data_IF_033812114572
#
_entry.id   IF_033812114572
#
_cell.length_a   1.000
_cell.length_b   1.000
_cell.length_c   1.000
_cell.angle_alpha   90.00
_cell.angle_beta   90.00
_cell.angle_gamma   90.00
#
_symmetry.space_group_name_H-M   'P 1'
#
loop_
_entity.id
_entity.type
_entity.pdbx_description
1 polymer ?
#
# COMPACT_ATOMS: atom_id res chain seq x y z
N UNK A 1 -32.18 -42.80 -62.94
CA UNK A 1 -30.73 -43.04 -63.51
C UNK A 1 -30.00 -41.73 -63.48
N UNK A 2 -28.81 -41.05 -62.87
CA UNK A 2 -28.11 -40.25 -62.61
C UNK A 2 -28.58 -38.50 -62.35
N UNK A 3 -27.92 -38.93 -60.82
CA UNK A 3 -27.67 -37.85 -59.82
C UNK A 3 -26.56 -36.69 -60.80
N UNK A 4 -26.92 -35.27 -60.06
CA UNK A 4 -26.07 -34.54 -60.47
C UNK A 4 -26.25 -33.48 -59.22
N UNK A 5 -25.87 -33.49 -57.63
CA UNK A 5 -25.54 -32.54 -56.64
C UNK A 5 -24.69 -32.57 -56.91
N UNK A 6 -24.01 -30.74 -57.35
CA UNK A 6 -22.98 -29.93 -57.16
C UNK A 6 -22.24 -29.93 -55.58
N UNK A 7 -21.62 -30.72 -55.26
CA UNK A 7 -20.91 -30.45 -54.08
C UNK A 7 -20.19 -28.89 -53.55
N UNK A 8 -20.64 -28.56 -52.36
CA UNK A 8 -20.18 -27.64 -51.70
C UNK A 8 -20.01 -27.64 -50.55
N UNK A 9 -18.82 -28.55 -50.03
CA UNK A 9 -18.56 -28.44 -48.96
C UNK A 9 -17.59 -27.72 -48.43
N UNK A 10 -18.39 -26.55 -47.95
CA UNK A 10 -17.56 -25.47 -47.09
C UNK A 10 -16.88 -25.89 -45.78
N UNK A 11 -15.23 -26.62 -45.96
CA UNK A 11 -14.65 -27.09 -45.00
C UNK A 11 -14.02 -25.88 -43.68
N UNK A 12 -14.81 -25.57 -42.81
CA UNK A 12 -14.17 -24.23 -42.10
C UNK A 12 -13.78 -24.66 -41.09
N UNK A 13 -12.44 -24.83 -41.57
CA UNK A 13 -11.25 -24.85 -40.47
C UNK A 13 -11.07 -23.67 -39.62
N UNK A 14 -11.18 -24.24 -38.61
CA UNK A 14 -11.48 -23.49 -37.34
C UNK A 14 -10.13 -23.45 -36.30
N UNK A 15 -9.06 -22.62 -37.08
CA UNK A 15 -7.75 -22.34 -36.50
C UNK A 15 -7.74 -21.72 -34.68
N UNK A 16 -7.19 -22.86 -34.07
CA UNK A 16 -7.19 -22.66 -32.40
C UNK A 16 -5.90 -22.23 -32.32
N UNK A 17 -5.93 -20.25 -32.36
CA UNK A 17 -4.72 -20.04 -31.78
C UNK A 17 -4.21 -20.29 -30.35
N UNK A 18 -3.14 -20.92 -30.00
CA UNK A 18 -2.92 -21.18 -28.85
C UNK A 18 -2.81 -19.69 -28.14
N UNK A 19 -3.67 -19.32 -27.15
CA UNK A 19 -3.29 -18.47 -26.28
C UNK A 19 -2.01 -18.27 -25.55
N UNK A 20 -1.08 -17.63 -25.66
CA UNK A 20 0.28 -17.86 -24.81
C UNK A 20 0.02 -16.87 -23.68
N UNK A 21 -0.40 -17.96 -22.58
CA UNK A 21 -0.50 -16.70 -21.57
C UNK A 21 1.10 -16.44 -21.05
N UNK A 22 1.18 -15.13 -21.10
CA UNK A 22 2.57 -14.43 -21.03
C UNK A 22 2.47 -14.80 -19.17
N UNK A 23 3.45 -15.63 -18.88
CA UNK A 23 3.31 -15.31 -17.50
C UNK A 23 3.92 -13.98 -17.05
N UNK A 24 2.93 -13.14 -16.14
CA UNK A 24 3.22 -11.48 -15.49
C UNK A 24 4.65 -11.94 -14.66
N UNK A 25 5.78 -10.96 -15.32
CA UNK A 25 6.96 -11.16 -14.27
C UNK A 25 6.40 -10.27 -12.82
N UNK A 26 7.38 -10.97 -11.70
CA UNK A 26 7.12 -10.04 -10.34
C UNK A 26 6.75 -9.03 -10.61
N UNK A 27 7.90 -7.97 -11.02
CA UNK A 27 7.86 -6.73 -11.11
C UNK A 27 6.66 -6.13 -11.95
N UNK A 28 6.40 -6.87 -12.83
CA UNK A 28 4.91 -6.41 -13.52
C UNK A 28 3.89 -6.50 -12.50
N UNK A 29 3.86 -7.93 -11.71
CA UNK A 29 2.93 -7.96 -10.94
C UNK A 29 2.56 -6.86 -9.91
N UNK A 30 3.74 -6.65 -9.23
CA UNK A 30 3.91 -5.51 -7.85
C UNK A 30 3.50 -4.18 -8.74
N UNK A 31 3.72 -3.73 -9.73
CA UNK A 31 2.79 -2.38 -10.74
C UNK A 31 1.59 -2.94 -10.47
N UNK A 32 1.06 -4.04 -11.40
CA UNK A 32 0.08 -3.80 -11.24
C UNK A 32 -1.13 -3.80 -10.37
N UNK A 33 -0.62 -4.05 -9.29
CA UNK A 33 -1.52 -4.26 -7.64
C UNK A 33 -2.21 -3.03 -7.54
N UNK A 34 -1.31 -1.77 -8.13
CA UNK A 34 -1.80 -0.10 -8.11
C UNK A 34 -3.01 -0.69 -8.86
N UNK A 35 -4.35 -0.17 -8.28
CA UNK A 35 -5.14 0.50 -9.76
C UNK A 35 -5.00 1.84 -10.39
N UNK A 36 -5.54 1.78 -11.72
CA UNK A 36 -5.83 2.75 -12.33
C UNK A 36 -6.24 3.88 -11.91
N UNK A 37 -6.22 5.12 -10.60
CA UNK A 37 -7.08 5.89 -10.56
C UNK A 37 -6.63 7.28 -10.95
N UNK A 38 -7.52 8.05 -11.46
CA UNK A 38 -7.52 9.30 -11.33
C UNK A 38 -7.34 10.58 -10.77
N UNK A 39 -5.84 10.87 -11.43
CA UNK A 39 -5.19 11.53 -10.28
C UNK A 39 -5.70 12.38 -9.53
N UNK A 40 -5.60 13.03 -7.78
CA UNK A 40 -5.58 13.56 -7.22
C UNK A 40 -4.97 15.00 -7.01
N UNK A 41 -5.13 15.91 -6.66
CA UNK A 41 -4.40 17.16 -6.03
C UNK A 41 -4.32 17.01 -4.73
N UNK A 42 -2.67 16.70 -4.22
CA UNK A 42 -2.20 16.44 -3.48
C UNK A 42 -1.33 18.04 -2.70
N UNK A 43 -2.29 19.01 -2.12
CA UNK A 43 -1.08 20.40 -2.04
C UNK A 43 -0.18 20.32 -1.11
N UNK A 44 -0.26 19.10 -0.05
CA UNK A 44 0.89 19.16 0.78
C UNK A 44 2.16 18.32 0.11
N UNK A 45 1.50 17.95 -1.03
CA UNK A 45 3.24 17.24 -1.99
C UNK A 45 4.40 18.57 -2.50
N UNK A 46 3.41 19.54 -2.01
CA UNK A 46 4.26 20.59 -2.78
C UNK A 46 5.14 21.66 -1.64
N UNK A 47 4.80 21.27 -0.44
CA UNK A 47 5.58 21.79 0.36
C UNK A 47 6.87 20.58 1.09
N UNK A 48 7.75 21.55 1.07
CA UNK A 48 9.04 20.68 2.09
C UNK A 48 8.89 20.26 3.41
N UNK A 49 9.57 19.63 3.93
CA UNK A 49 9.75 19.36 5.09
C UNK A 49 9.58 19.99 6.38
N UNK A 50 10.64 20.98 6.11
CA UNK A 50 10.08 22.29 7.30
C UNK A 50 9.04 22.88 7.31
N UNK A 51 8.30 23.39 5.82
CA UNK A 51 7.04 23.26 5.73
C UNK A 51 5.76 22.66 5.95
N UNK A 52 6.30 21.92 6.34
CA UNK A 52 5.28 20.77 7.00
C UNK A 52 5.14 20.47 8.51
N UNK A 53 6.39 20.27 9.05
CA UNK A 53 7.06 20.70 10.42
C UNK A 53 6.60 21.67 10.97
N UNK A 54 6.58 23.16 10.10
CA UNK A 54 5.61 24.67 10.50
C UNK A 54 4.03 24.18 10.92
N UNK A 55 3.82 23.78 9.46
CA UNK A 55 2.03 23.70 9.38
C UNK A 55 1.70 22.62 10.50
N UNK A 56 2.80 21.57 11.29
CA UNK A 56 2.10 20.57 12.08
C UNK A 56 2.32 21.39 13.55
N UNK A 57 3.40 22.43 13.77
CA UNK A 57 3.12 22.90 14.72
C UNK A 57 2.11 23.79 14.87
N UNK A 58 1.74 25.03 13.94
CA UNK A 58 0.69 25.11 14.19
C UNK A 58 -0.60 24.98 14.44
N UNK A 59 -0.65 23.71 13.71
CA UNK A 59 -1.59 22.54 14.19
C UNK A 59 -1.90 22.59 15.74
N UNK A 60 -1.02 22.19 16.64
CA UNK A 60 -0.73 21.98 17.89
C UNK A 60 -0.92 22.82 18.28
N UNK A 61 -0.37 24.44 18.32
CA UNK A 61 -0.66 25.40 19.04
C UNK A 61 -1.99 25.74 18.67
N UNK A 62 -2.78 25.73 17.71
CA UNK A 62 -3.78 25.87 17.59
C UNK A 62 -5.23 24.68 18.46
N UNK A 63 -4.62 23.71 18.37
CA UNK A 63 -5.37 22.85 19.75
C UNK A 63 -5.35 23.17 21.13
N UNK A 64 -3.84 23.29 21.58
CA UNK A 64 -3.48 23.66 23.20
C UNK A 64 -4.13 24.99 23.24
N UNK A 65 -4.33 25.72 22.06
CA UNK A 65 -5.52 27.76 22.18
C UNK A 65 -6.36 27.11 23.09
N UNK A 66 -7.12 26.55 21.72
CA UNK A 66 -8.88 26.21 21.89
C UNK A 66 -8.91 25.36 23.21
N UNK A 67 -7.98 24.42 23.83
CA UNK A 67 -8.13 23.56 24.86
C UNK A 67 -8.20 24.52 26.19
N UNK A 68 -6.86 25.04 25.74
CA UNK A 68 -6.73 26.50 27.48
C UNK A 68 -7.70 27.51 27.85
N UNK A 69 -8.37 27.87 26.18
CA UNK A 69 -9.32 29.16 26.48
C UNK A 69 -10.72 28.71 26.64
N UNK A 70 -11.41 26.54 26.48
CA UNK A 70 -11.80 25.99 27.30
C UNK A 70 -11.80 25.99 28.98
N UNK A 71 -10.79 25.84 28.93
CA UNK A 71 -10.19 24.86 30.66
C UNK A 71 -9.85 25.93 31.42
N UNK A 72 -8.99 27.00 31.29
CA UNK A 72 -8.00 27.69 31.74
C UNK A 72 -7.99 28.79 30.85
N UNK A 73 -8.83 29.94 30.91
CA UNK A 73 -9.17 30.74 30.02
C UNK A 73 -8.15 32.45 30.55
N UNK A 74 -8.28 32.19 31.91
CA UNK A 74 -6.51 33.22 32.61
C UNK A 74 -5.61 32.53 32.88
N UNK A 75 -5.03 31.64 31.95
CA UNK A 75 -3.63 30.75 31.74
C UNK A 75 -3.10 31.98 31.23
N UNK A 76 -1.76 32.48 32.21
CA UNK A 76 -0.99 33.55 31.73
C UNK A 76 -0.16 33.42 30.33
N UNK A 77 0.08 32.28 30.04
CA UNK A 77 0.91 32.48 29.04
C UNK A 77 -0.06 32.25 27.09
N UNK A 78 -1.28 32.09 28.08
CA UNK A 78 -2.36 32.13 26.30
C UNK A 78 -2.03 33.52 25.47
N UNK A 79 -1.71 34.67 26.32
CA UNK A 79 -1.76 35.81 24.98
C UNK A 79 -0.16 35.07 24.23
N UNK A 80 0.87 34.60 24.57
CA UNK A 80 1.68 34.72 24.22
C UNK A 80 1.99 33.32 22.94
N UNK A 81 1.43 32.65 23.35
CA UNK A 81 0.47 31.31 22.42
C UNK A 81 -0.12 31.81 21.31
N UNK A 82 -0.94 32.52 21.82
CA UNK A 82 -1.59 33.11 19.75
C UNK A 82 -0.78 34.08 19.54
N UNK A 83 0.31 35.24 19.81
CA UNK A 83 1.22 35.76 19.16
C UNK A 83 1.97 34.69 18.39
N UNK A 84 3.03 33.71 19.06
CA UNK A 84 3.74 32.59 18.22
C UNK A 84 2.57 31.98 16.95
N UNK A 85 1.52 31.54 17.05
CA UNK A 85 0.61 31.32 16.46
C UNK A 85 0.39 32.03 14.35
N UNK A 86 -0.04 33.65 15.67
CA UNK A 86 -0.43 34.66 14.51
C UNK A 86 1.17 34.20 13.79
N UNK A 87 2.47 34.59 14.52
CA UNK A 87 3.81 34.97 13.90
C UNK A 87 3.93 33.77 12.42
N UNK A 88 3.45 32.79 13.26
CA UNK A 88 3.66 31.56 12.15
C UNK A 88 3.15 31.76 11.31
N UNK A 89 1.82 31.76 11.68
CA UNK A 89 0.89 32.04 10.23
C UNK A 89 1.20 32.99 9.13
N UNK A 90 1.67 34.31 9.73
CA UNK A 90 2.24 35.37 8.90
C UNK A 90 3.66 34.76 8.04
N UNK A 91 4.66 34.01 8.59
CA UNK A 91 5.99 33.51 8.06
C UNK A 91 5.74 32.39 7.25
N UNK A 92 4.71 31.22 7.42
CA UNK A 92 3.93 30.57 6.17
C UNK A 92 3.53 30.98 5.14
N UNK A 93 2.30 32.24 4.93
CA UNK A 93 1.69 33.17 4.27
C UNK A 93 3.05 33.69 3.53
N UNK A 94 4.09 34.21 4.04
CA UNK A 94 5.39 35.27 3.49
C UNK A 94 5.91 33.82 2.31
N UNK A 95 5.80 32.73 2.50
CA UNK A 95 6.05 31.81 1.72
C UNK A 95 5.33 31.05 0.82
N UNK A 96 3.66 32.17 0.67
CA UNK A 96 2.89 31.40 -0.15
C UNK A 96 2.06 30.08 0.15
N UNK A 97 2.26 30.15 1.31
CA UNK A 97 1.56 29.14 2.13
C UNK A 97 0.15 29.43 2.78
N UNK A 98 -1.55 29.17 2.11
CA UNK A 98 -2.31 29.49 2.63
C UNK A 98 -2.74 27.79 3.42
N UNK A 99 -2.53 28.60 5.24
CA UNK A 99 -2.89 27.76 6.36
C UNK A 99 -4.26 27.16 6.00
N UNK A 100 -4.66 28.31 6.05
CA UNK A 100 -7.08 28.16 6.00
C UNK A 100 -7.03 27.18 4.95
N UNK A 101 -6.32 26.82 3.60
CA UNK A 101 -6.91 26.16 2.31
C UNK A 101 -6.11 24.99 2.53
N UNK A 102 -5.07 25.02 3.47
CA UNK A 102 -4.51 23.32 3.63
C UNK A 102 -5.13 22.78 4.62
N UNK A 103 -5.69 23.31 5.54
CA UNK A 103 -6.22 22.72 6.82
C UNK A 103 -7.93 22.11 6.19
N UNK A 104 -8.20 22.96 5.37
CA UNK A 104 -9.60 22.56 4.26
C UNK A 104 -9.61 21.64 3.54
N UNK A 105 -8.18 21.34 2.90
CA UNK A 105 -7.49 19.96 2.39
C UNK A 105 -7.50 18.85 3.21
N UNK A 106 -7.09 18.84 4.58
CA UNK A 106 -6.32 17.77 4.98
C UNK A 106 -7.49 16.84 5.13
N UNK A 107 -8.84 16.63 5.36
CA UNK A 107 -9.71 15.72 5.37
C UNK A 107 -10.01 14.92 4.20
N UNK A 108 -10.16 15.74 2.88
CA UNK A 108 -9.88 15.08 1.43
C UNK A 108 -9.03 14.34 1.55
N UNK A 109 -8.12 14.95 1.24
CA UNK A 109 -6.57 14.62 0.95
C UNK A 109 -6.01 13.01 1.95
N UNK A 110 -6.79 13.18 3.06
CA UNK A 110 -6.52 11.97 3.72
C UNK A 110 -7.18 11.16 3.61
N UNK A 111 -8.79 10.90 2.79
CA UNK A 111 -9.76 10.08 2.81
C UNK A 111 -8.98 9.61 0.78
N UNK A 112 -8.54 10.72 0.10
CA UNK A 112 -8.22 10.54 -1.28
C UNK A 112 -7.03 9.32 -0.97
N UNK A 113 -5.86 10.13 -0.04
CA UNK A 113 -4.89 9.32 0.39
C UNK A 113 -5.33 7.55 0.18
N UNK A 114 -6.48 7.61 1.50
CA UNK A 114 -6.68 5.94 1.46
C UNK A 114 -7.17 5.10 0.92
N UNK A 115 -7.83 5.49 0.33
CA UNK A 115 -8.90 5.23 -1.06
C UNK A 115 -8.03 4.41 -2.06
N UNK A 116 -6.97 5.55 -2.46
CA UNK A 116 -5.77 5.25 -3.21
C UNK A 116 -5.00 3.81 -2.78
N UNK A 117 -4.47 4.22 -1.83
CA UNK A 117 -3.78 3.12 -1.27
C UNK A 117 -4.44 1.52 -0.53
N UNK A 118 -5.74 1.73 -0.36
CA UNK A 118 -6.80 0.75 -0.26
C UNK A 118 -7.28 -0.16 -1.39
N UNK A 119 -7.44 0.70 -2.28
CA UNK A 119 -8.49 0.29 -4.10
C UNK A 119 -7.78 -0.95 -4.58
N UNK A 120 -7.89 -1.97 -4.90
CA UNK A 120 -7.46 -3.09 -5.49
C UNK A 120 -7.80 -2.73 -7.17
N UNK A 121 -7.13 -3.80 -8.33
CA UNK A 121 -6.66 -3.42 -9.62
C UNK A 121 -7.69 -4.82 -9.77
N UNK A 122 -8.96 -4.35 -10.78
CA UNK A 122 -9.76 -5.09 -11.04
C UNK A 122 -9.15 -6.67 -11.81
N UNK A 123 -8.45 -5.87 -12.59
CA UNK A 123 -7.90 -6.91 -14.22
C UNK A 123 -6.77 -7.75 -13.33
N UNK A 124 -6.46 -7.78 -12.07
CA UNK A 124 -5.59 -9.07 -11.07
C UNK A 124 -6.56 -9.41 -10.50
N UNK A 125 -7.80 -9.28 -9.92
CA UNK A 125 -8.52 -10.02 -8.69
C UNK A 125 -9.86 -10.76 -9.83
N UNK A 126 -10.09 -9.87 -10.77
CA UNK A 126 -10.76 -10.94 -11.78
C UNK A 126 -9.77 -11.43 -12.70
N UNK A 127 -8.97 -12.05 -12.56
CA UNK A 127 -7.96 -13.01 -13.42
C UNK A 127 -8.17 -14.22 -12.69
N UNK A 128 -8.41 -15.26 -13.72
CA UNK A 128 -7.97 -16.67 -13.39
C UNK A 128 -6.58 -17.17 -14.10
N UNK A 129 -5.15 -16.40 -13.75
CA UNK A 129 -4.44 -16.65 -13.64
C UNK A 129 -3.52 -16.73 -12.30
N UNK A 130 -2.42 -17.72 -12.17
CA UNK A 130 -1.42 -17.42 -10.94
C UNK A 130 -0.71 -16.17 -11.81
N UNK A 131 -0.44 -15.73 -10.55
CA UNK A 131 0.44 -14.57 -10.68
C UNK A 131 1.99 -14.87 -9.88
N UNK A 132 2.90 -14.48 -10.49
CA UNK A 132 4.15 -14.57 -9.56
C UNK A 132 4.76 -13.55 -9.11
N UNK A 133 5.14 -13.42 -7.30
CA UNK A 133 5.12 -12.16 -6.84
C UNK A 133 6.64 -12.50 -5.94
N UNK A 134 7.60 -11.98 -6.12
CA UNK A 134 9.02 -12.11 -5.75
C UNK A 134 9.06 -10.60 -4.65
N UNK A 135 9.43 -11.30 -3.06
CA UNK A 135 8.83 -10.25 -2.34
C UNK A 135 9.87 -10.68 -0.78
N UNK A 136 9.62 -9.93 0.59
CA UNK A 136 9.80 -10.25 1.85
C UNK A 136 9.02 -10.53 2.26
N UNK A 137 9.37 -11.69 3.51
CA UNK A 137 8.13 -12.18 4.10
C UNK A 137 7.91 -11.41 5.55
N UNK A 138 6.96 -11.14 5.75
CA UNK A 138 6.94 -10.12 7.03
C UNK A 138 6.28 -11.25 8.18
N UNK A 139 6.90 -12.60 8.84
CA UNK A 139 5.91 -13.21 9.35
C UNK A 139 4.81 -12.68 10.50
N UNK A 140 3.48 -13.57 10.48
CA UNK A 140 2.59 -12.86 11.34
C UNK A 140 2.33 -14.20 12.57
N UNK A 141 3.12 -15.15 11.75
CA UNK A 141 2.36 -16.78 12.37
C UNK A 141 3.27 -17.43 12.17
N UNK A 142 4.45 -18.09 13.17
CA UNK A 142 5.43 -18.87 13.39
C UNK A 142 5.28 -20.43 14.14
N UNK A 143 5.28 -21.01 13.97
CA UNK A 143 4.65 -22.63 14.53
C UNK A 143 6.04 -23.41 13.77
N UNK A 144 6.42 -24.54 14.62
CA UNK A 144 7.71 -25.38 14.55
C UNK A 144 8.66 -24.51 13.47
N UNK A 145 8.59 -23.79 13.90
CA UNK A 145 10.22 -23.00 13.24
C UNK A 145 9.54 -23.01 11.49
N UNK A 146 8.44 -23.06 10.99
CA UNK A 146 7.88 -22.30 10.05
C UNK A 146 6.92 -21.29 9.61
N UNK A 147 6.96 -20.77 9.12
CA UNK A 147 6.39 -19.23 8.77
C UNK A 147 4.69 -20.26 8.25
N UNK A 148 3.82 -19.64 9.45
CA UNK A 148 2.11 -20.16 8.53
C UNK A 148 1.60 -19.63 7.97
N UNK A 149 1.99 -17.87 8.36
CA UNK A 149 1.02 -16.85 7.92
C UNK A 149 1.95 -16.00 7.61
N UNK A 150 1.92 -14.76 6.60
CA UNK A 150 2.77 -13.34 6.67
C UNK A 150 2.22 -12.66 6.03
N UNK A 151 2.68 -11.43 5.72
CA UNK A 151 2.90 -10.64 4.73
C UNK A 151 3.69 -10.68 3.60
N UNK A 152 3.93 -10.76 2.95
CA UNK A 152 4.38 -10.53 1.36
C UNK A 152 4.69 -9.09 1.33
N UNK A 153 5.67 -8.31 0.90
CA UNK A 153 6.18 -6.80 0.52
C UNK A 153 6.97 -7.06 -0.13
N UNK A 154 7.34 -6.15 -1.48
CA UNK A 154 8.57 -5.68 -2.45
C UNK A 154 9.91 -5.15 -1.78
N UNK A 155 10.07 -5.03 -0.66
CA UNK A 155 11.35 -4.19 -0.20
C UNK A 155 11.46 -4.83 0.90
N UNK A 156 12.82 -4.88 1.12
CA UNK A 156 13.40 -5.54 2.54
C UNK A 156 12.60 -4.79 3.35
N UNK A 157 12.17 -5.25 4.80
CA UNK A 157 11.15 -4.46 5.52
C UNK A 157 12.97 -4.27 6.93
N UNK A 158 13.50 -5.03 6.78
CA UNK A 158 15.09 -5.21 7.66
C UNK A 158 15.92 -3.97 7.14
N UNK A 159 15.62 -2.84 6.31
CA UNK A 159 16.60 -2.04 5.52
C UNK A 159 16.01 -1.08 6.66
N UNK A 160 16.55 -0.38 7.43
CA UNK A 160 16.88 0.87 8.56
C UNK A 160 17.53 1.97 7.85
N UNK A 161 16.52 3.18 7.44
CA UNK A 161 17.26 4.31 7.24
C UNK A 161 16.98 5.05 8.17
N UNK A 162 17.76 5.50 9.41
CA UNK A 162 17.19 7.06 9.87
C UNK A 162 15.95 6.63 10.97
N UNK A 163 15.71 5.43 11.22
CA UNK A 163 14.59 5.39 11.82
C UNK A 163 12.98 5.74 11.64
N UNK A 164 12.99 5.57 9.83
CA UNK A 164 12.30 5.63 9.05
C UNK A 164 11.18 4.15 8.96
N UNK A 165 11.11 3.67 9.75
CA UNK A 165 10.28 2.45 9.17
C UNK A 165 9.07 2.57 8.50
N UNK A 166 9.09 2.71 7.07
CA UNK A 166 8.13 2.69 5.98
C UNK A 166 7.22 1.47 6.33
N UNK A 167 5.88 0.76 6.89
CA UNK A 167 5.30 0.27 6.20
C UNK A 167 4.55 0.46 4.59
N UNK A 168 4.61 -0.67 4.30
CA UNK A 168 3.95 -0.24 2.45
C UNK A 168 2.60 0.08 2.55
N UNK A 169 2.03 0.81 1.56
CA UNK A 169 0.95 1.02 1.10
C UNK A 169 0.04 -0.33 1.12
N UNK A 170 -0.93 -0.20 1.53
CA UNK A 170 -2.20 -1.73 1.90
C UNK A 170 -2.48 -2.24 0.45
N UNK A 171 -2.24 -1.79 -0.94
CA UNK A 171 -2.44 -2.61 -2.19
C UNK A 171 -0.97 -2.46 -2.54
N UNK A 172 -0.15 -2.91 -1.65
CA UNK A 172 1.44 -3.25 -1.49
C UNK A 172 1.60 -4.15 -1.27
N UNK A 173 0.98 -4.48 -0.33
CA UNK A 173 1.42 -5.69 0.83
C UNK A 173 0.07 -6.75 0.52
N UNK A 174 0.95 -7.49 0.61
CA UNK A 174 0.33 -9.54 0.15
C UNK A 174 -0.08 -10.27 1.39
N UNK A 175 -1.01 -10.38 1.88
CA UNK A 175 -1.23 -11.54 3.57
C UNK A 175 -1.19 -12.86 2.35
N UNK A 176 -0.37 -13.89 3.07
CA UNK A 176 0.06 -15.15 2.03
C UNK A 176 -0.14 -16.49 3.43
N UNK A 177 -0.98 -16.77 3.42
CA UNK A 177 -1.20 -19.05 3.75
C UNK A 177 -0.11 -19.10 3.53
N UNK A 178 1.14 -20.00 4.13
CA UNK A 178 1.78 -20.24 4.34
C UNK A 178 1.36 -21.77 4.71
N UNK A 179 0.64 -22.27 5.89
CA UNK A 179 0.27 -23.46 6.67
C UNK A 179 0.94 -24.85 6.33
N UNK A 180 0.85 -25.06 4.95
CA UNK A 180 0.95 -25.97 4.34
C UNK A 180 2.32 -26.19 3.47
N UNK A 181 3.64 -25.41 4.02
CA UNK A 181 4.40 -24.83 3.46
C UNK A 181 5.52 -24.84 4.55
N UNK A 182 6.93 -25.13 4.56
CA UNK A 182 8.00 -25.51 5.94
C UNK A 182 8.77 -23.99 5.11
N UNK A 183 8.29 -22.87 4.54
CA UNK A 183 9.30 -22.26 4.59
C UNK A 183 9.70 -21.08 6.07
N UNK A 184 10.72 -21.59 6.24
CA UNK A 184 11.92 -20.83 8.04
C UNK A 184 11.80 -19.24 7.51
N UNK A 185 11.79 -18.85 8.43
CA UNK A 185 11.98 -17.06 8.57
C UNK A 185 13.48 -16.91 7.86
N UNK A 186 13.62 -15.83 7.22
CA UNK A 186 14.47 -15.20 6.36
C UNK A 186 14.41 -14.07 6.05
N UNK A 187 15.88 -13.36 6.01
CA UNK A 187 15.76 -12.13 5.54
C UNK A 187 15.78 -11.83 4.36
N UNK A 188 15.57 -12.91 3.12
CA UNK A 188 15.82 -13.01 1.66
C UNK A 188 15.15 -12.99 0.99
N UNK A 189 14.72 -13.03 -0.22
CA UNK A 189 13.48 -12.81 -1.25
C UNK A 189 13.02 -14.44 -1.54
N UNK A 190 11.45 -14.40 -1.49
CA UNK A 190 11.19 -15.71 -2.05
C UNK A 190 10.39 -15.37 -3.21
N UNK A 191 9.94 -16.09 -4.14
CA UNK A 191 9.19 -16.21 -4.94
C UNK A 191 8.00 -16.97 -4.80
N UNK A 192 6.93 -16.80 -4.87
CA UNK A 192 5.52 -17.34 -4.71
C UNK A 192 4.76 -17.04 -6.03
N UNK A 193 3.77 -18.05 -6.42
CA UNK A 193 3.11 -18.07 -7.38
C UNK A 193 1.52 -18.72 -6.75
N UNK A 194 0.67 -17.93 -7.29
CA UNK A 194 -1.07 -18.04 -6.44
C UNK A 194 -1.98 -17.19 -7.13
N UNK A 195 -2.89 -17.50 -7.03
CA UNK A 195 -3.88 -16.51 -7.46
C UNK A 195 -3.97 -15.36 -6.27
N UNK A 196 -4.61 -14.17 -7.30
CA UNK A 196 -4.60 -12.83 -5.94
C UNK A 196 -5.59 -12.52 -5.54
N UNK A 197 -6.34 -12.95 -4.69
CA UNK A 197 -7.93 -12.52 -4.48
C UNK A 197 -8.01 -11.10 -3.60
N UNK A 198 -8.88 -10.60 -3.06
CA UNK A 198 -8.95 -9.43 -2.15
C UNK A 198 -9.39 -9.62 -1.06
N UNK A 199 -8.59 -9.41 -0.16
CA UNK A 199 -9.00 -9.63 1.85
C UNK A 199 -8.32 -8.56 2.33
N UNK A 200 -9.47 -8.40 3.53
CA UNK A 200 -8.50 -6.79 4.06
C UNK A 200 -8.19 -7.45 5.70
N UNK A 201 -6.82 -7.66 5.68
CA UNK A 201 -6.19 -8.09 6.65
C UNK A 201 -5.33 -7.18 7.39
N UNK A 202 -5.41 -6.65 8.80
CA UNK A 202 -5.18 -5.96 9.33
C UNK A 202 -3.61 -6.71 10.78
N UNK A 203 -2.86 -6.36 10.79
CA UNK A 203 -2.07 -7.02 12.39
C UNK A 203 -1.07 -5.95 12.74
N UNK A 204 -1.02 -5.75 13.54
CA UNK A 204 0.19 -5.14 14.00
C UNK A 204 1.50 -6.15 14.94
N UNK A 205 2.88 -5.87 13.91
CA UNK A 205 3.60 -6.54 14.36
C UNK A 205 4.60 -5.78 14.69
N UNK A 206 6.08 -6.36 15.47
CA UNK A 206 6.65 -5.84 16.29
C UNK A 206 8.08 -5.92 15.10
N UNK A 207 8.77 -4.93 14.56
CA UNK A 207 9.93 -4.76 13.91
C UNK A 207 11.29 -5.14 14.72
N UNK A 208 12.45 -5.22 14.32
CA UNK A 208 13.11 -5.43 14.88
C UNK A 208 13.87 -5.11 16.19
N UNK A 209 13.39 -3.81 16.19
CA UNK A 209 14.02 -2.71 17.27
C UNK A 209 12.31 -2.45 17.99
N UNK A 210 12.04 -3.62 18.33
CA UNK A 210 10.32 -3.76 18.71
C UNK A 210 9.32 -2.66 18.79
N UNK A 211 9.57 -1.71 17.81
CA UNK A 211 8.36 -0.74 17.90
C UNK A 211 7.45 -1.40 17.04
N UNK A 212 6.16 -1.19 17.16
CA UNK A 212 4.79 -1.58 17.01
C UNK A 212 4.68 -1.14 15.43
N UNK A 213 4.16 -2.09 14.44
CA UNK A 213 4.40 -1.48 12.89
C UNK A 213 2.72 -2.35 12.14
N UNK A 214 1.88 -1.08 12.13
CA UNK A 214 0.60 -1.52 11.54
C UNK A 214 0.36 -1.84 9.88
N UNK A 215 0.55 -3.48 9.84
CA UNK A 215 0.36 -4.09 8.32
C UNK A 215 -0.94 -4.10 7.99
N UNK A 216 -1.15 -3.73 6.73
CA UNK A 216 -2.73 -4.16 6.34
C UNK A 216 -2.13 -4.20 4.41
N UNK A 217 -3.11 -5.49 4.18
CA UNK A 217 -3.13 -5.97 2.91
C UNK A 217 -4.29 -5.64 2.34
N UNK A 218 -4.65 -5.21 1.25
CA UNK A 218 -5.69 -5.68 0.45
C UNK A 218 -6.11 -6.67 -0.66
N UNK A 219 -5.08 -7.53 -0.61
CA UNK A 219 -4.89 -8.97 -1.21
C UNK A 219 -4.54 -10.14 -0.57
N UNK A 220 -4.65 -10.96 -0.88
CA UNK A 220 -4.28 -12.33 -0.35
C UNK A 220 -3.71 -13.13 -1.51
N UNK A 221 -2.64 -13.60 -1.55
CA UNK A 221 -2.52 -14.99 -2.79
C UNK A 221 -3.10 -16.21 -1.72
N UNK A 222 -3.54 -16.95 -2.39
CA UNK A 222 -3.99 -18.22 -2.46
C UNK A 222 -3.77 -19.43 -3.55
N UNK A 223 -3.41 -20.53 -3.02
CA UNK A 223 -3.10 -21.59 -3.80
C UNK A 223 -1.60 -21.39 -3.93
N UNK A 224 -1.01 -21.15 -2.45
CA UNK A 224 0.95 -20.78 -2.49
C UNK A 224 1.58 -21.66 -3.10
N UNK A 225 2.18 -21.38 -4.21
CA UNK A 225 3.48 -22.60 -4.99
C UNK A 225 4.79 -21.73 -4.61
N UNK A 226 5.93 -22.59 -3.85
CA UNK A 226 6.84 -21.59 -3.82
C UNK A 226 7.80 -21.66 -4.95
N UNK A 227 8.01 -20.81 -5.61
CA UNK A 227 9.28 -20.87 -6.64
C UNK A 227 10.42 -21.13 -6.45
N UNK A 228 10.95 -20.24 -5.57
CA UNK A 228 12.07 -20.08 -5.14
C UNK A 228 12.08 -19.47 -4.01
N UNK A 229 13.27 -19.85 -3.55
CA UNK A 229 13.83 -18.78 -1.89
C UNK A 229 15.28 -19.00 -2.42
N UNK A 230 15.57 -17.33 -1.92
CA UNK A 230 16.97 -17.30 -2.20
C UNK A 230 17.84 -17.60 -0.91
N UNK A 231 17.98 -19.13 -0.94
CA UNK A 231 18.79 -19.27 0.49
C UNK A 231 20.45 -19.75 0.11
N UNK A 232 21.38 -19.68 1.07
CA UNK A 232 22.55 -20.00 1.10
C UNK A 232 23.21 -20.93 0.73
#
# INVERSE_FOLDING_TARGET
>A
MRNNHLGSFLLLVLLAIPQISFATSSEQTWQKLRPNLAPFNDPFKQLTQPQLDDLGYFVALSEDITLIESQAPNYKKLPELKLKQTALEQELQSQNINVNYLLSQRKIVMQKREQAATATNPEIINSSTKHTVSGYLVPIEIENNAIKTAFLVKDSPYFVVAHQHHVPQPNQTIYVDLSKSNIMPSKEKVTLSGLLNTDDVKKNLKSADNHEMNYHAVYKLENVTIIEQQGD
#
